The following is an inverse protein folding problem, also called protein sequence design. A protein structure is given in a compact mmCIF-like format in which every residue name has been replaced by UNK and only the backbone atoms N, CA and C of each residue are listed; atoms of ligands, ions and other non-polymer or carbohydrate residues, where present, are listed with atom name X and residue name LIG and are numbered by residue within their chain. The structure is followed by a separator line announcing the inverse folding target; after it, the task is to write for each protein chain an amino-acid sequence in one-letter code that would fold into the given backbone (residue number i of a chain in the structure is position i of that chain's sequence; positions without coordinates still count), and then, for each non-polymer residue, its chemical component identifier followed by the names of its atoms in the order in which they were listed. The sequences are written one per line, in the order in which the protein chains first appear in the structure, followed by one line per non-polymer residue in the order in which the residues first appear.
data_IF_668111894813
#
_entry.id   IF_668111894813
#
_cell.length_a   1.000
_cell.length_b   1.000
_cell.length_c   1.000
_cell.angle_alpha   90.00
_cell.angle_beta   90.00
_cell.angle_gamma   90.00
#
_symmetry.space_group_name_H-M   'P 1'
#
loop_
_entity.id
_entity.type
_entity.pdbx_description
1 polymer ?
#
# COMPACT_ATOMS: atom_id res chain seq x y z
N UNK A 1 3.04 5.59 2.23
CA UNK A 1 3.68 4.64 1.77
C UNK A 1 2.99 3.55 1.21
N UNK A 2 2.17 3.18 0.30
CA UNK A 2 1.29 1.97 -0.31
C UNK A 2 2.02 0.76 -0.88
N UNK A 3 3.65 0.77 -0.40
CA UNK A 3 4.10 -0.52 -0.86
C UNK A 3 5.46 -0.06 -2.01
N UNK A 4 6.40 -1.22 -2.01
CA UNK A 4 7.22 -1.59 -2.96
C UNK A 4 8.18 -0.26 -2.41
N UNK A 5 8.47 -0.53 -1.55
CA UNK A 5 9.64 0.67 -0.78
C UNK A 5 10.84 -0.04 -1.24
N UNK A 6 11.41 -1.10 -1.58
CA UNK A 6 12.33 -1.41 -1.71
C UNK A 6 12.97 -1.53 -3.38
N UNK A 7 14.28 -1.24 -4.12
CA UNK A 7 14.29 -2.07 -4.82
C UNK A 7 14.52 -3.37 -5.05
N UNK A 8 14.05 -3.73 -7.20
CA UNK A 8 13.98 -5.11 -7.31
C UNK A 8 15.69 -5.50 -7.32
N UNK A 9 15.79 -6.14 -5.86
CA UNK A 9 17.41 -7.06 -5.55
C UNK A 9 16.88 -7.95 -4.70
N UNK A 10 18.16 -8.94 -4.38
CA UNK A 10 17.89 -9.94 -3.38
C UNK A 10 17.88 -8.97 -1.84
N UNK A 11 17.07 -9.89 -1.26
CA UNK A 11 17.07 -9.37 -0.04
C UNK A 11 18.25 -8.90 1.09
N UNK A 12 19.28 -8.98 0.75
CA UNK A 12 20.57 -8.66 1.65
C UNK A 12 20.60 -7.35 0.94
N UNK A 13 20.42 -7.70 0.16
CA UNK A 13 20.72 -6.07 -0.94
C UNK A 13 19.50 -4.62 -0.69
N UNK A 14 18.73 -5.21 -0.27
CA UNK A 14 17.55 -4.65 -0.05
C UNK A 14 17.60 -3.89 1.30
N UNK A 15 18.27 -5.07 2.13
CA UNK A 15 18.43 -4.67 3.30
C UNK A 15 19.62 -3.77 3.91
N UNK A 16 20.37 -3.96 2.96
CA UNK A 16 21.77 -2.72 3.10
C UNK A 16 20.66 -1.45 2.36
N UNK A 17 20.04 -1.62 1.33
CA UNK A 17 19.13 -0.33 1.04
C UNK A 17 18.45 0.33 1.93
N UNK A 18 17.53 -0.46 2.99
CA UNK A 18 17.10 -0.09 3.80
C UNK A 18 17.82 1.11 5.02
N UNK A 19 18.86 0.27 5.04
CA UNK A 19 19.61 0.86 6.31
C UNK A 19 20.49 1.78 5.87
N UNK A 20 20.61 2.26 4.85
CA UNK A 20 21.46 2.99 4.30
C UNK A 20 20.20 4.47 3.20
N UNK A 21 19.99 4.14 1.93
CA UNK A 21 19.19 5.36 0.94
C UNK A 21 17.59 5.49 1.68
N UNK A 22 17.37 4.71 2.51
CA UNK A 22 16.21 4.73 2.95
C UNK A 22 15.89 5.06 3.72
N UNK A 23 17.03 4.86 4.89
CA UNK A 23 16.89 5.28 6.59
C UNK A 23 17.28 6.79 6.22
N UNK A 24 18.20 7.53 4.95
CA UNK A 24 18.57 8.79 4.90
C UNK A 24 17.55 9.34 4.45
N UNK A 25 16.77 8.62 3.73
CA UNK A 25 15.59 9.20 3.52
C UNK A 25 14.32 10.00 4.40
N UNK A 26 13.95 8.59 5.02
CA UNK A 26 13.30 8.91 6.36
C UNK A 26 13.59 9.71 7.71
N UNK A 27 14.95 10.05 7.68
CA UNK A 27 15.70 10.96 8.28
C UNK A 27 15.41 12.10 8.09
N UNK A 28 15.57 12.46 6.66
CA UNK A 28 14.98 14.02 6.40
C UNK A 28 14.02 14.60 6.47
N UNK A 29 13.12 13.48 6.25
CA UNK A 29 11.45 13.86 6.52
C UNK A 29 10.97 13.84 8.15
N UNK A 30 11.91 13.06 8.19
CA UNK A 30 11.61 13.47 10.03
C UNK A 30 12.33 15.03 11.17
N UNK A 31 13.25 14.90 10.38
CA UNK A 31 14.11 16.66 10.39
C UNK A 31 12.97 17.41 10.56
N UNK A 32 12.43 17.28 9.62
CA UNK A 32 10.39 18.65 8.80
C UNK A 32 9.72 18.00 9.54
N UNK A 33 9.60 17.11 10.79
CA UNK A 33 8.39 16.98 11.38
C UNK A 33 7.39 16.26 10.64
N UNK A 34 7.88 15.25 9.54
CA UNK A 34 7.01 14.21 8.40
C UNK A 34 7.10 13.45 9.21
N UNK A 35 5.75 12.64 9.59
CA UNK A 35 5.53 11.28 10.19
C UNK A 35 5.51 10.22 8.70
N UNK A 36 5.77 9.39 8.60
CA UNK A 36 5.85 8.35 7.82
C UNK A 36 5.07 6.85 8.48
N UNK A 37 4.20 6.55 7.75
CA UNK A 37 3.69 5.26 8.00
C UNK A 37 3.66 4.62 6.31
N UNK A 38 3.70 3.32 6.39
CA UNK A 38 3.97 2.47 5.20
C UNK A 38 3.49 1.27 5.40
N UNK A 39 3.91 0.49 4.31
CA UNK A 39 3.45 -1.40 4.15
C UNK A 39 4.74 -1.61 2.97
N UNK A 40 5.06 -3.03 3.05
CA UNK A 40 5.52 -3.51 2.29
C UNK A 40 4.65 -3.77 0.79
N UNK A 41 5.28 -4.26 -0.02
CA UNK A 41 4.64 -4.77 -1.53
C UNK A 41 5.71 -5.68 -1.73
N UNK A 42 5.05 -6.19 -3.42
CA UNK A 42 5.37 -7.61 -3.92
C UNK A 42 6.75 -7.49 -3.88
N UNK A 43 7.29 -6.70 -4.24
CA UNK A 43 9.09 -6.40 -4.50
C UNK A 43 9.47 -6.37 -3.02
N UNK A 44 9.40 -6.11 -1.87
CA UNK A 44 9.76 -6.13 -0.62
C UNK A 44 10.68 -7.35 -0.45
N UNK A 45 10.98 -8.45 -0.46
CA UNK A 45 11.68 -9.68 -0.04
C UNK A 45 12.02 -9.72 1.17
N UNK A 46 12.56 -8.13 1.75
CA UNK A 46 13.39 -8.29 2.77
C UNK A 46 12.68 -8.32 4.09
N UNK A 47 11.44 -8.02 4.15
CA UNK A 47 10.02 -8.26 5.34
C UNK A 47 9.74 -9.16 5.31
N UNK A 48 9.71 -10.22 4.28
CA UNK A 48 9.41 -11.48 4.31
C UNK A 48 10.76 -12.70 4.68
N UNK A 49 11.26 -12.66 4.31
CA UNK A 49 13.07 -13.27 4.11
C UNK A 49 13.65 -12.84 5.62
N UNK A 50 13.84 -12.01 5.75
CA UNK A 50 14.56 -11.15 6.72
C UNK A 50 14.00 -10.32 7.96
N UNK A 51 12.68 -10.33 8.48
CA UNK A 51 11.70 -9.87 8.89
C UNK A 51 12.67 -9.61 10.43
N UNK A 52 13.40 -10.26 11.27
CA UNK A 52 13.81 -9.75 12.60
C UNK A 52 15.09 -8.87 12.04
N UNK A 53 15.94 -8.99 11.10
CA UNK A 53 16.87 -8.01 10.33
C UNK A 53 16.17 -6.71 10.21
N UNK A 54 15.24 -6.73 9.33
CA UNK A 54 14.23 -5.59 10.02
C UNK A 54 14.05 -4.92 10.46
N UNK A 55 13.46 -5.33 11.78
CA UNK A 55 13.03 -5.12 12.86
C UNK A 55 14.08 -4.40 13.49
N UNK A 56 15.45 -4.89 13.64
CA UNK A 56 16.06 -4.49 14.28
C UNK A 56 17.10 -3.16 13.92
N UNK A 57 16.71 -2.93 12.25
CA UNK A 57 17.52 -1.69 11.86
C UNK A 57 16.71 -0.40 12.67
N UNK A 58 15.34 -0.27 13.39
CA UNK A 58 14.97 0.38 14.50
C UNK A 58 14.77 2.03 13.18
N UNK A 59 14.38 2.13 11.64
CA UNK A 59 14.17 2.80 11.22
C UNK A 59 12.76 3.75 11.96
N UNK A 60 13.04 5.19 11.70
CA UNK A 60 12.24 6.06 11.77
C UNK A 60 11.11 6.26 11.02
N UNK A 61 9.93 5.26 11.12
CA UNK A 61 8.80 5.09 10.24
C UNK A 61 7.92 3.89 11.59
N UNK A 62 6.45 4.52 10.67
CA UNK A 62 5.80 3.52 10.86
C UNK A 62 5.73 2.44 9.94
N UNK A 63 5.94 0.69 10.30
CA UNK A 63 5.34 -0.11 9.65
C UNK A 63 4.74 -0.80 10.01
N UNK A 64 3.40 -1.08 8.60
CA UNK A 64 2.02 -1.47 9.06
C UNK A 64 2.22 -3.15 8.64
N UNK A 65 1.60 -4.26 8.94
CA UNK A 65 0.99 -5.26 8.44
C UNK A 65 0.28 -6.33 9.08
N UNK A 66 -1.10 -5.48 8.56
CA UNK A 66 -2.41 -6.29 9.01
C UNK A 66 -2.24 -5.47 10.17
N UNK A 67 -2.38 -4.43 10.35
CA UNK A 67 -2.40 -3.63 11.87
C UNK A 67 -2.03 -2.32 11.88
N UNK A 68 -2.54 -1.89 12.79
CA UNK A 68 -3.17 0.14 13.27
C UNK A 68 -1.96 0.15 13.20
N UNK A 69 -2.06 2.09 13.06
CA UNK A 69 -1.42 3.01 13.89
C UNK A 69 -2.74 4.06 14.01
N UNK A 70 -2.76 5.08 14.98
CA UNK A 70 -3.11 6.12 15.32
C UNK A 70 -2.15 7.09 14.94
N UNK A 71 -2.24 8.17 14.49
CA UNK A 71 -1.35 9.50 13.57
C UNK A 71 -2.54 10.95 13.77
N UNK A 72 -2.68 11.57 14.64
CA UNK A 72 -3.38 12.97 14.38
C UNK A 72 -4.61 12.50 14.79
N UNK A 73 -4.83 11.72 15.44
CA UNK A 73 -6.78 11.03 15.56
C UNK A 73 -7.06 10.19 14.55
N UNK A 74 -5.89 9.81 13.39
CA UNK A 74 -6.95 9.36 12.66
C UNK A 74 -6.19 7.64 12.71
N UNK A 75 -6.98 6.63 12.56
CA UNK A 75 -6.43 5.59 12.51
C UNK A 75 -6.66 4.96 11.19
N UNK A 76 -5.20 4.43 11.28
CA UNK A 76 -4.47 3.80 9.67
C UNK A 76 -4.56 2.46 10.05
N UNK A 77 -5.21 1.69 9.04
CA UNK A 77 -4.39 -0.19 9.07
C UNK A 77 -4.03 -0.14 7.51
N UNK A 78 -2.85 -0.93 7.49
CA UNK A 78 -2.05 -1.51 6.70
C UNK A 78 -1.98 -2.88 6.46
N UNK A 79 -2.05 -3.18 5.28
CA UNK A 79 -1.81 -4.64 4.31
C UNK A 79 -1.51 -4.44 3.14
N UNK A 80 0.08 -5.50 3.33
CA UNK A 80 1.14 -5.79 2.03
C UNK A 80 0.37 -6.46 1.10
N UNK A 81 -0.29 -7.41 1.21
CA UNK A 81 -0.79 -8.58 0.69
C UNK A 81 -1.23 -8.40 -0.65
N UNK A 82 -0.88 -9.38 -1.86
CA UNK A 82 -0.97 -9.19 -3.28
C UNK A 82 -1.52 -10.69 -3.51
N UNK A 83 -2.66 -10.86 -4.42
CA UNK A 83 -3.03 -11.85 -4.59
C UNK A 83 -2.77 -13.11 -5.55
N UNK A 84 -2.42 -14.11 -5.52
CA UNK A 84 -1.98 -15.42 -6.71
C UNK A 84 -0.54 -14.87 -7.52
N UNK A 85 0.07 -14.25 -7.00
CA UNK A 85 1.36 -13.52 -7.56
C UNK A 85 2.31 -13.88 -7.17
N UNK A 86 2.78 -15.31 -7.95
CA UNK A 86 3.40 -16.82 -7.46
C UNK A 86 4.81 -16.11 -7.49
N UNK A 87 5.62 -16.67 -7.34
CA UNK A 87 7.65 -15.76 -6.91
C UNK A 87 7.63 -14.59 -6.47
N UNK A 88 6.50 -13.84 -6.24
CA UNK A 88 7.22 -12.32 -6.02
C UNK A 88 6.72 -12.46 -3.88
N UNK A 89 7.12 -11.53 -3.03
CA UNK A 89 7.01 -11.43 -1.86
C UNK A 89 5.92 -11.01 -1.29
N UNK A 90 4.82 -11.05 -0.10
CA UNK A 90 3.78 -10.67 0.12
C UNK A 90 2.74 -11.20 -0.66
N UNK A 91 2.96 -12.39 -1.10
CA UNK A 91 2.20 -13.41 -1.92
C UNK A 91 1.26 -14.07 -0.72
N UNK A 92 -0.27 -13.85 -1.36
CA UNK A 92 -1.66 -14.75 -0.72
C UNK A 92 -2.42 -15.18 -1.85
N UNK A 93 -3.36 -16.13 -1.00
CA UNK A 93 -4.06 -16.65 -1.97
C UNK A 93 -5.38 -15.85 -1.28
N UNK A 94 -6.36 -15.70 -2.81
CA UNK A 94 -7.70 -15.21 -2.90
C UNK A 94 -8.13 -15.44 -0.99
N UNK A 95 -8.62 -16.51 -1.08
CA UNK A 95 -8.81 -17.06 0.79
C UNK A 95 -8.18 -16.10 1.72
N UNK A 96 -6.88 -16.42 1.79
CA UNK A 96 -6.05 -15.56 2.53
C UNK A 96 -6.09 -14.30 2.90
N UNK A 97 -6.13 -13.46 1.63
CA UNK A 97 -6.86 -11.95 1.78
C UNK A 97 -7.81 -11.47 2.04
N UNK A 98 -8.88 -12.08 1.71
CA UNK A 98 -10.18 -12.06 2.36
C UNK A 98 -9.98 -12.27 4.31
N UNK A 99 -10.00 -13.55 4.35
CA UNK A 99 -9.58 -13.44 6.06
C UNK A 99 -8.58 -12.34 6.78
N UNK A 100 -7.59 -11.69 5.66
CA UNK A 100 -6.95 -10.70 6.61
C UNK A 100 -7.75 -9.66 6.05
N UNK A 101 -8.31 -9.23 5.34
CA UNK A 101 -9.59 -7.76 4.75
C UNK A 101 -10.56 -7.96 5.89
N UNK A 102 -10.68 -8.80 6.92
CA UNK A 102 -12.11 -9.10 7.78
C UNK A 102 -11.27 -8.62 9.19
N UNK A 103 -9.50 -8.63 9.15
CA UNK A 103 -9.16 -8.35 10.16
C UNK A 103 -9.43 -6.31 10.43
N UNK A 104 -9.81 -5.73 9.33
CA UNK A 104 -9.71 -4.65 9.37
C UNK A 104 -10.94 -4.02 10.44
N UNK A 105 -10.43 -3.06 11.26
CA UNK A 105 -11.62 -2.64 12.08
C UNK A 105 -12.10 -1.37 11.34
N UNK A 106 -13.54 -1.64 11.94
CA UNK A 106 -14.62 -1.17 11.50
C UNK A 106 -14.74 0.77 11.28
N UNK A 107 -13.75 1.11 12.55
CA UNK A 107 -13.43 2.61 12.45
C UNK A 107 -11.89 3.24 12.08
N UNK A 108 -11.96 2.29 11.18
CA UNK A 108 -10.64 2.91 10.59
C UNK A 108 -10.25 3.62 9.38
N UNK A 109 -10.23 4.89 9.93
CA UNK A 109 -10.11 5.71 8.66
C UNK A 109 -9.39 6.37 7.32
N UNK A 110 -8.25 5.38 7.53
CA UNK A 110 -7.67 5.20 6.03
C UNK A 110 -6.78 3.25 6.04
N UNK A 111 -7.52 3.48 4.99
CA UNK A 111 -6.85 1.90 4.50
C UNK A 111 -5.56 2.02 3.46
N UNK A 112 -4.18 1.44 4.27
CA UNK A 112 -2.95 0.96 2.72
C UNK A 112 -3.10 -0.33 2.73
N UNK A 113 -3.56 -0.36 1.62
CA UNK A 113 -2.63 -1.85 0.76
C UNK A 113 -2.09 -1.42 -0.46
N UNK A 114 -1.15 -2.64 -0.54
CA UNK A 114 -0.79 -2.36 -1.85
C UNK A 114 -1.42 -2.71 -3.24
N UNK A 115 -1.76 -4.12 -3.31
CA UNK A 115 -3.11 -4.27 -4.48
C UNK A 115 -4.46 -3.08 -3.79
N UNK A 116 -4.56 -2.20 -5.25
CA UNK A 116 -5.87 -2.06 -5.29
C UNK A 116 -7.25 -3.02 -5.26
N UNK A 117 -7.90 -2.00 -4.84
CA UNK A 117 -9.21 -2.95 -4.53
C UNK A 117 -9.77 -3.37 -6.11
N UNK A 118 -10.86 -4.07 -6.54
CA UNK A 118 -10.98 -4.43 -7.89
C UNK A 118 -12.04 -3.36 -7.68
N UNK A 119 -12.15 -2.87 -9.30
CA UNK A 119 -13.04 -2.01 -9.99
C UNK A 119 -14.48 -2.50 -10.32
N UNK A 120 -15.10 -2.70 -10.01
CA UNK A 120 -16.56 -4.02 -10.51
C UNK A 120 -17.60 -3.35 -9.55
N UNK A 121 -18.76 -3.88 -9.90
CA UNK A 121 -20.24 -3.97 -9.38
C UNK A 121 -20.74 -2.39 -8.77
N UNK A 122 -20.78 -1.32 -10.07
CA UNK A 122 -21.62 0.33 -9.55
C UNK A 122 -20.59 1.20 -9.66
N UNK A 123 -19.24 1.04 -9.55
CA UNK A 123 -18.52 2.38 -9.50
C UNK A 123 -17.71 1.97 -10.68
N UNK A 124 -17.62 2.84 -11.82
CA UNK A 124 -16.65 3.04 -12.84
C UNK A 124 -15.14 2.99 -12.32
N UNK A 125 -14.77 1.91 -11.44
CA UNK A 125 -13.28 2.10 -11.21
C UNK A 125 -12.70 1.17 -12.15
N UNK A 126 -12.27 0.84 -13.35
CA UNK A 126 -11.60 -0.05 -14.08
C UNK A 126 -10.05 -0.03 -13.90
N UNK A 127 -9.25 -0.79 -13.25
CA UNK A 127 -7.96 -0.76 -13.51
C UNK A 127 -7.16 -1.66 -14.23
N UNK A 128 -7.53 -1.53 -15.27
CA UNK A 128 -6.79 -1.86 -16.56
C UNK A 128 -5.23 -2.30 -16.30
N UNK A 129 -5.04 -3.34 -16.32
CA UNK A 129 -3.43 -3.80 -16.84
C UNK A 129 -2.87 -3.34 -18.01
N UNK A 130 -2.34 -2.89 -19.28
CA UNK A 130 -2.25 -2.35 -20.55
C UNK A 130 -1.53 -3.78 -20.87
N UNK A 131 -0.34 -4.45 -19.82
CA UNK A 131 0.37 -5.54 -20.26
C UNK A 131 -0.38 -7.01 -20.32
N UNK A 132 -1.74 -6.90 -20.37
CA UNK A 132 -2.42 -8.25 -19.77
C UNK A 132 -3.77 -7.91 -20.53
N UNK A 133 -4.20 -6.97 -20.96
CA UNK A 133 -5.07 -6.45 -21.71
C UNK A 133 -6.30 -5.85 -20.35
N UNK A 134 -7.22 -5.87 -20.78
CA UNK A 134 -8.44 -5.08 -19.88
C UNK A 134 -8.67 -6.44 -18.94
N UNK A 135 -7.79 -6.74 -17.86
CA UNK A 135 -7.61 -7.55 -16.95
C UNK A 135 -8.32 -7.06 -15.77
N UNK A 136 -9.14 -6.87 -14.77
CA UNK A 136 -9.17 -6.24 -13.49
C UNK A 136 -8.24 -7.03 -12.56
N UNK A 137 -7.33 -5.76 -12.09
CA UNK A 137 -6.51 -6.60 -11.56
C UNK A 137 -6.20 -6.09 -10.32
N UNK A 138 -7.52 -5.33 -9.77
CA UNK A 138 -7.94 -5.09 -8.58
C UNK A 138 -8.54 -6.31 -7.51
N UNK A 139 -8.01 -6.36 -6.19
CA UNK A 139 -8.97 -7.41 -5.08
C UNK A 139 -10.66 -7.36 -4.69
N UNK A 140 -11.00 -8.42 -4.73
CA UNK A 140 -12.69 -8.38 -4.62
C UNK A 140 -12.56 -8.25 -2.67
N UNK A 141 -11.52 -8.87 -2.02
CA UNK A 141 -12.13 -8.92 -0.61
C UNK A 141 -10.86 -7.80 -0.07
N UNK A 142 -10.61 -6.51 -0.60
CA UNK A 142 -10.44 -5.78 0.07
C UNK A 142 -11.16 -4.61 -0.57
N UNK A 143 -12.22 -4.40 -1.84
CA UNK A 143 -13.37 -4.01 -2.02
C UNK A 143 -14.31 -4.37 -1.20
N UNK A 144 -14.39 -4.95 -0.63
CA UNK A 144 -15.52 -5.97 0.57
C UNK A 144 -15.14 -4.75 1.76
N UNK A 145 -14.16 -5.19 1.93
CA UNK A 145 -13.76 -4.69 3.45
C UNK A 145 -14.08 -3.05 3.10
N UNK A 146 -13.82 -2.13 1.97
CA UNK A 146 -13.96 -1.00 1.71
C UNK A 146 -15.33 -0.39 2.31
N UNK A 147 -16.50 -1.42 1.24
CA UNK A 147 -17.68 -1.76 1.14
C UNK A 147 -18.49 -0.96 2.84
N UNK A 148 -17.67 -2.27 4.07
CA UNK A 148 -18.11 -2.61 5.05
C UNK A 148 -17.40 -1.62 6.09
N UNK A 149 -16.01 -0.55 5.68
CA UNK A 149 -15.50 -0.04 6.54
C UNK A 149 -16.13 1.58 6.25
N UNK A 150 -16.22 1.30 5.21
CA UNK A 150 -16.42 3.36 4.72
C UNK A 150 -15.39 3.94 4.89
N UNK A 151 -14.02 3.74 4.86
CA UNK A 151 -12.85 4.58 5.13
C UNK A 151 -13.01 6.30 4.49
N UNK A 152 -12.08 7.17 5.02
CA UNK A 152 -12.10 8.22 3.83
C UNK A 152 -11.42 8.38 3.42
N UNK A 153 -9.97 7.56 3.29
CA UNK A 153 -9.04 6.99 2.16
C UNK A 153 -8.45 5.74 2.10
N UNK A 154 -8.37 5.44 0.77
CA UNK A 154 -7.85 3.92 0.81
C UNK A 154 -6.80 4.43 -0.32
N UNK A 155 -5.43 4.08 0.24
CA UNK A 155 -4.15 4.36 -0.61
C UNK A 155 -3.62 3.56 -1.19
N UNK A 156 -3.15 2.78 -2.43
CA UNK A 156 -2.28 1.92 -2.99
C UNK A 156 -1.63 2.31 -4.16
N UNK A 157 -1.35 1.49 -4.29
CA UNK A 157 -0.26 1.20 -5.95
C UNK A 157 -0.11 -0.20 -6.27
N UNK A 158 1.10 -0.64 -6.74
CA UNK A 158 0.92 -1.69 -7.33
C UNK A 158 1.09 -1.58 -9.12
N UNK A 159 -0.69 -0.98 -9.43
CA UNK A 159 -0.86 -1.51 -10.96
C UNK A 159 -0.32 0.50 -11.33
N UNK A 160 0.66 0.60 -11.87
CA UNK A 160 1.17 1.63 -12.28
C UNK A 160 0.74 2.61 -13.36
N UNK A 161 -0.33 1.87 -14.41
CA UNK A 161 -0.83 2.52 -15.10
C UNK A 161 -2.11 2.80 -14.84
N UNK A 162 -3.02 2.92 -13.38
CA UNK A 162 -4.18 2.99 -12.83
C UNK A 162 -3.37 4.14 -11.98
N UNK A 163 -2.36 4.55 -11.56
CA UNK A 163 -2.09 5.62 -11.10
C UNK A 163 -3.52 7.03 -11.16
N UNK A 164 -4.44 7.46 -10.54
CA UNK A 164 -4.87 8.52 -9.68
C UNK A 164 -5.97 8.24 -8.65
N UNK A 165 -7.02 9.29 -8.88
CA UNK A 165 -7.81 9.63 -7.83
C UNK A 165 -9.06 8.99 -8.09
N UNK A 166 -9.68 8.44 -7.65
CA UNK A 166 -11.16 7.44 -7.83
C UNK A 166 -12.02 7.63 -6.57
N UNK A 167 -13.19 8.13 -6.65
CA UNK A 167 -14.05 8.08 -5.81
C UNK A 167 -14.74 6.93 -5.65
N UNK A 168 -15.23 6.22 -4.59
CA UNK A 168 -15.63 4.90 -4.35
C UNK A 168 -16.89 5.29 -3.70
N UNK A 169 -17.88 5.13 -3.52
CA UNK A 169 -19.31 5.06 -3.21
C UNK A 169 -19.62 6.60 -2.74
N UNK A 170 -20.16 7.19 -1.54
CA UNK A 170 -20.18 8.37 -1.31
C UNK A 170 -19.05 9.42 -0.14
N UNK A 171 -18.45 8.58 0.28
CA UNK A 171 -17.67 8.49 1.27
C UNK A 171 -16.01 8.29 1.17
N UNK A 172 -15.73 7.77 0.29
CA UNK A 172 -14.22 6.88 0.42
C UNK A 172 -13.56 7.38 -1.05
N UNK A 173 -12.36 8.07 -0.72
CA UNK A 173 -12.08 8.09 -1.99
C UNK A 173 -10.40 7.13 -2.42
N UNK A 174 -10.44 6.36 -3.21
CA UNK A 174 -9.45 5.70 -3.56
C UNK A 174 -8.11 6.22 -4.23
N UNK A 175 -7.03 6.42 -3.88
CA UNK A 175 -5.78 6.70 -4.33
C UNK A 175 -4.87 5.71 -4.54
N UNK A 176 -4.07 5.63 -5.64
CA UNK A 176 -3.31 4.80 -6.40
C UNK A 176 -2.08 5.74 -6.58
N UNK A 177 -1.55 5.57 -5.24
CA UNK A 177 -0.12 6.94 -5.50
C UNK A 177 0.93 6.18 -5.86
N UNK A 178 0.82 5.08 -6.98
CA UNK A 178 2.11 4.58 -7.64
C UNK A 178 2.95 5.56 -8.46
N UNK A 179 4.17 5.80 -7.78
CA UNK A 179 5.40 6.58 -7.79
C UNK A 179 6.17 6.62 -9.66
N UNK A 180 6.36 4.97 -9.63
CA UNK A 180 6.96 5.28 -11.30
C UNK A 180 5.21 4.76 -12.42
N UNK A 181 5.98 4.88 -13.20
CA UNK A 181 4.88 4.77 -14.81
C UNK A 181 5.58 2.85 -15.01
N UNK A 182 4.46 2.56 -15.79
CA UNK A 182 4.53 0.87 -16.31
C UNK A 182 5.78 0.51 -16.46
N UNK A 183 6.90 1.26 -17.17
CA UNK A 183 8.38 0.97 -17.48
C UNK A 183 9.16 1.28 -16.21
N UNK A 184 8.71 1.85 -15.03
CA UNK A 184 9.68 1.85 -14.34
C UNK A 184 10.74 3.35 -14.43
N UNK A 185 10.25 3.99 -15.00
CA UNK A 185 11.00 5.23 -15.73
C UNK A 185 10.49 6.71 -15.12
N UNK A 186 9.35 6.90 -15.28
CA UNK A 186 8.57 8.33 -14.99
C UNK A 186 8.07 8.04 -13.57
N UNK A 187 8.99 9.18 -12.78
CA UNK A 187 9.28 9.80 -11.76
C UNK A 187 8.09 11.11 -11.45
N UNK A 188 6.62 10.73 -10.68
CA UNK A 188 5.80 11.40 -10.53
C UNK A 188 5.70 11.95 -9.17
N UNK A 189 5.08 13.27 -8.86
CA UNK A 189 4.91 13.47 -7.90
C UNK A 189 4.00 12.89 -6.69
N UNK A 190 4.57 13.18 -5.28
CA UNK A 190 3.54 12.89 -4.39
C UNK A 190 1.64 13.17 -4.40
N UNK A 191 1.18 12.57 -4.02
CA UNK A 191 -0.36 12.90 -4.39
C UNK A 191 -0.32 13.93 -2.68
N UNK A 192 -1.11 14.86 -2.47
CA UNK A 192 -1.93 15.60 -1.08
C UNK A 192 -3.14 15.96 -1.48
N UNK A 193 -3.79 15.52 -0.40
CA UNK A 193 -4.82 15.30 0.49
C UNK A 193 -5.28 15.93 1.89
N UNK A 194 -6.09 16.88 2.26
CA UNK A 194 -6.40 17.21 3.63
C UNK A 194 -7.68 16.36 3.84
N UNK A 195 -7.68 15.96 5.62
CA UNK A 195 -8.75 15.32 6.15
C UNK A 195 -9.20 16.11 7.39
N UNK A 196 -10.28 16.88 7.48
CA UNK A 196 -10.95 17.35 8.21
C UNK A 196 -12.01 16.61 8.96
N UNK A 197 -11.41 15.75 10.18
CA UNK A 197 -12.17 15.30 10.58
C UNK A 197 -13.48 16.23 11.73
N UNK A 198 -14.44 15.78 11.13
CA UNK A 198 -15.42 17.84 11.65
C UNK A 198 -15.88 17.14 13.52
#
# INVERSE_FOLDING_TARGET
LAGDVCPSKPAELQLRWLDTEFRAWLDALRQRNILVVGIAGNHCFVFEQLPDNVRHLDLPWTYLQDSACEVSGLKIWGTPWVPNLKNWASCTTDRQLSARADLIPDDTDIILCHTPPYGGAGYNFDLTDPQHGSVHAGDIAINHAIKRVQPYYVVCGHIHEARGIYPFGPFTTIINASYLDGNYQDERMPEKFYINKG
#
